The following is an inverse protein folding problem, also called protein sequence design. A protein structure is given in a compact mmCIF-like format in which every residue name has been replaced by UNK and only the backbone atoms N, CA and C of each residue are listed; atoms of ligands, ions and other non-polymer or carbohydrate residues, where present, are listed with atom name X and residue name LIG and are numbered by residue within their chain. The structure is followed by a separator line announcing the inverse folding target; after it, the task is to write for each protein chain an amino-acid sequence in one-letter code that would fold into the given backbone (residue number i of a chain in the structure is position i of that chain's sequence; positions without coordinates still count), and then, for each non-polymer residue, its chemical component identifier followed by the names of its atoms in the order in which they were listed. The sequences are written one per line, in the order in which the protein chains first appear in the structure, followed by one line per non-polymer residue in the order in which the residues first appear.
data_IF_107349253209
#
_entry.id   IF_107349253209
#
_cell.length_a   1.000
_cell.length_b   1.000
_cell.length_c   1.000
_cell.angle_alpha   90.00
_cell.angle_beta   90.00
_cell.angle_gamma   90.00
#
_symmetry.space_group_name_H-M   'P 1'
#
loop_
_entity.id
_entity.type
_entity.pdbx_description
1 polymer ?
#
# COMPACT_ATOMS: atom_id res chain seq x y z
N UNK A 1 -1.58 -1.73 45.93
CA UNK A 1 -2.29 -2.55 44.87
C UNK A 1 -1.28 -2.72 43.58
N UNK A 2 -0.55 -4.02 43.47
CA UNK A 2 0.32 -4.15 41.99
C UNK A 2 -0.43 -4.28 40.94
N UNK A 3 0.39 -2.94 40.40
CA UNK A 3 -0.29 -2.16 38.88
C UNK A 3 0.67 -3.60 38.03
N UNK A 4 -0.26 -4.61 37.17
CA UNK A 4 0.43 -5.21 36.50
C UNK A 4 0.97 -4.25 35.20
N UNK A 5 2.19 -4.55 34.82
CA UNK A 5 2.78 -3.80 33.51
C UNK A 5 2.59 -4.82 32.48
N UNK A 6 0.99 -4.42 31.77
CA UNK A 6 1.09 -5.27 30.64
C UNK A 6 2.02 -4.96 29.24
N UNK A 7 3.19 -5.96 29.23
CA UNK A 7 3.91 -5.71 27.94
C UNK A 7 2.93 -5.63 26.79
N UNK A 8 2.76 -4.83 26.04
CA UNK A 8 2.21 -4.88 24.59
C UNK A 8 3.54 -4.87 23.96
N UNK A 9 3.37 -6.35 23.45
CA UNK A 9 4.37 -6.49 22.30
C UNK A 9 3.98 -6.01 20.75
N UNK A 10 4.33 -5.24 20.35
CA UNK A 10 4.46 -4.60 19.09
C UNK A 10 4.63 -5.28 17.86
N UNK A 11 3.57 -6.13 17.20
CA UNK A 11 4.60 -7.24 16.31
C UNK A 11 4.22 -6.15 15.02
N UNK A 12 5.88 -6.29 14.96
CA UNK A 12 6.12 -5.64 13.41
C UNK A 12 6.16 -6.13 12.61
N UNK A 13 4.48 -6.40 11.63
CA UNK A 13 4.44 -6.46 10.58
C UNK A 13 4.84 -5.54 9.52
N UNK A 14 5.91 -5.36 9.48
CA UNK A 14 6.22 -4.85 8.11
C UNK A 14 5.94 -5.23 7.28
N UNK A 15 4.92 -4.17 6.18
CA UNK A 15 4.36 -4.84 4.92
C UNK A 15 5.90 -4.56 3.63
N UNK A 16 5.80 -6.07 3.42
CA UNK A 16 7.12 -5.60 2.28
C UNK A 16 6.21 -5.62 1.31
N UNK A 17 6.22 -4.26 0.22
CA UNK A 17 6.02 -4.17 -1.25
C UNK A 17 6.11 -5.39 -1.63
N UNK A 18 5.48 -5.71 -2.66
CA UNK A 18 5.46 -7.11 -3.83
C UNK A 18 6.98 -7.26 -4.10
N UNK A 19 7.97 -7.73 -3.41
CA UNK A 19 9.23 -7.72 -4.17
C UNK A 19 9.43 -8.61 -5.50
N UNK A 20 10.07 -8.44 -6.73
CA UNK A 20 10.03 -9.47 -7.63
C UNK A 20 11.32 -10.56 -6.87
N UNK A 21 11.17 -11.96 -7.62
CA UNK A 21 11.82 -12.51 -6.80
C UNK A 21 13.18 -12.96 -7.50
N UNK A 22 14.52 -12.99 -7.02
CA UNK A 22 15.43 -13.24 -6.81
C UNK A 22 15.52 -14.69 -7.50
N UNK A 23 15.01 -15.92 -6.70
CA UNK A 23 14.60 -17.06 -7.42
C UNK A 23 13.87 -17.16 -8.44
N UNK A 24 13.05 -16.85 -9.47
CA UNK A 24 12.52 -16.98 -10.52
C UNK A 24 13.85 -16.20 -11.87
N UNK A 25 14.90 -16.11 -11.64
CA UNK A 25 15.78 -15.77 -11.84
C UNK A 25 17.20 -16.03 -11.65
N UNK A 26 17.14 -17.49 -11.10
CA UNK A 26 18.33 -18.54 -11.29
C UNK A 26 18.62 -19.04 -12.67
N UNK A 27 17.30 -19.32 -13.33
CA UNK A 27 17.24 -19.76 -14.17
C UNK A 27 17.65 -19.08 -15.76
N UNK A 28 17.56 -17.39 -15.41
CA UNK A 28 17.22 -16.99 -16.95
C UNK A 28 18.67 -16.34 -17.33
N UNK A 29 19.74 -15.37 -15.90
CA UNK A 29 20.65 -15.35 -16.73
C UNK A 29 21.97 -15.41 -15.33
N UNK A 30 22.72 -16.23 -15.09
CA UNK A 30 23.96 -16.36 -14.83
C UNK A 30 24.74 -14.99 -15.12
N UNK A 31 24.55 -13.34 -14.41
CA UNK A 31 25.40 -12.71 -14.23
C UNK A 31 24.51 -11.22 -13.46
N UNK A 32 24.49 -10.87 -12.54
CA UNK A 32 24.09 -9.51 -12.10
C UNK A 32 23.84 -9.26 -10.97
N UNK A 33 24.66 -8.26 -10.13
CA UNK A 33 24.48 -8.84 -8.46
C UNK A 33 22.77 -7.99 -8.34
N UNK A 34 21.96 -8.62 -7.53
CA UNK A 34 20.80 -8.60 -7.20
C UNK A 34 20.85 -7.30 -5.94
N UNK A 35 19.60 -6.57 -6.20
CA UNK A 35 19.58 -5.43 -4.64
C UNK A 35 18.61 -6.09 -4.01
N UNK A 36 18.38 -6.99 -3.35
CA UNK A 36 17.96 -7.51 -2.59
C UNK A 36 17.54 -6.08 -1.29
N UNK A 37 16.02 -5.98 -1.42
CA UNK A 37 15.91 -5.03 0.25
C UNK A 37 15.67 -5.69 0.96
N UNK A 38 17.16 -5.72 1.47
CA UNK A 38 17.17 -6.01 2.98
C UNK A 38 15.97 -5.58 4.19
N UNK A 39 15.68 -6.63 4.95
CA UNK A 39 14.67 -6.03 6.23
C UNK A 39 15.73 -5.16 6.88
N UNK A 40 14.97 -4.04 8.15
CA UNK A 40 16.03 -3.34 8.68
C UNK A 40 15.37 -4.26 9.87
N UNK A 41 17.07 -4.26 10.28
CA UNK A 41 17.25 -5.14 11.79
C UNK A 41 17.16 -4.02 12.78
N UNK A 42 15.35 -4.39 13.67
CA UNK A 42 14.86 -3.71 14.29
C UNK A 42 15.94 -3.42 15.60
N UNK A 43 16.81 -1.92 15.31
CA UNK A 43 16.68 -1.25 16.72
C UNK A 43 15.69 -0.76 16.84
N UNK A 44 15.29 -1.18 18.27
CA UNK A 44 14.17 -0.46 18.90
C UNK A 44 14.78 0.65 19.48
N UNK A 45 14.45 1.59 18.50
CA UNK A 45 14.49 3.32 19.28
C UNK A 45 13.00 3.10 20.39
N UNK A 46 13.75 3.12 21.04
CA UNK A 46 12.58 3.65 22.40
C UNK A 46 12.52 5.04 22.44
N UNK A 47 10.89 5.40 22.08
CA UNK A 47 10.21 6.92 22.13
C UNK A 47 10.31 6.66 23.90
N UNK A 48 11.39 7.72 23.64
CA UNK A 48 10.86 8.53 25.25
C UNK A 48 9.94 9.43 25.23
N UNK A 49 9.04 8.36 26.57
CA UNK A 49 7.56 8.75 26.57
C UNK A 49 7.95 10.48 27.64
N UNK A 50 8.05 11.60 27.21
CA UNK A 50 8.08 12.71 27.61
C UNK A 50 6.49 13.03 28.63
N UNK A 51 6.88 12.72 29.84
CA UNK A 51 5.57 12.68 30.85
C UNK A 51 4.73 14.06 30.86
N UNK A 52 3.63 13.83 30.24
CA UNK A 52 2.80 15.18 30.53
C UNK A 52 2.15 15.23 31.81
N UNK A 53 2.05 16.21 32.59
CA UNK A 53 1.70 16.14 34.00
C UNK A 53 0.57 16.26 33.97
N UNK A 54 -0.40 16.26 34.92
CA UNK A 54 -1.96 16.51 34.60
C UNK A 54 -2.44 17.87 35.47
N UNK A 55 -3.24 18.41 34.15
CA UNK A 55 -3.83 19.69 35.02
C UNK A 55 -5.31 19.55 34.20
N UNK A 56 -6.24 19.30 34.76
CA UNK A 56 -7.66 19.77 34.42
C UNK A 56 -7.94 21.07 34.73
N UNK A 57 -8.72 21.72 33.54
CA UNK A 57 -10.13 22.61 33.97
C UNK A 57 -10.58 23.21 32.62
N UNK A 58 -11.87 22.99 32.55
CA UNK A 58 -13.15 24.06 32.14
C UNK A 58 -13.36 24.18 30.21
N UNK A 59 -14.62 23.93 29.91
CA UNK A 59 -14.77 24.26 28.62
C UNK A 59 -15.15 25.93 28.22
N UNK A 60 -14.94 25.94 27.45
CA UNK A 60 -15.53 27.36 26.97
C UNK A 60 -15.31 26.99 24.95
N UNK A 61 -16.54 26.43 24.15
CA UNK A 61 -16.73 26.06 22.84
C UNK A 61 -16.54 27.86 22.06
N UNK A 62 -15.60 28.02 21.21
CA UNK A 62 -15.68 29.59 20.51
C UNK A 62 -15.50 28.50 19.10
N UNK A 63 -15.85 29.07 17.98
CA UNK A 63 -15.55 28.64 16.58
C UNK A 63 -14.81 29.36 16.03
N UNK A 64 -14.12 28.97 15.36
CA UNK A 64 -13.45 29.94 14.13
C UNK A 64 -12.15 28.90 13.30
N UNK A 65 -13.03 28.71 12.24
CA UNK A 65 -11.99 28.42 10.97
C UNK A 65 -10.86 26.96 10.55
N UNK A 66 -11.51 26.28 10.43
CA UNK A 66 -10.50 25.69 9.24
C UNK A 66 -10.18 26.07 8.35
N UNK A 67 -8.85 26.06 8.15
CA UNK A 67 -8.22 26.29 6.47
C UNK A 67 -8.03 24.98 6.03
N UNK A 68 -9.52 25.26 4.65
CA UNK A 68 -9.44 23.96 3.61
C UNK A 68 -8.39 23.71 2.98
N UNK A 69 -7.29 22.70 3.53
CA UNK A 69 -6.78 22.16 2.24
C UNK A 69 -7.89 21.15 1.30
N UNK A 70 -7.57 21.65 -0.10
CA UNK A 70 -8.36 20.88 -1.07
C UNK A 70 -8.24 19.62 -1.08
N UNK A 71 -8.83 18.57 -0.59
CA UNK A 71 -9.22 16.94 -1.07
C UNK A 71 -9.78 16.89 -2.37
N UNK A 72 -9.02 16.40 -3.29
CA UNK A 72 -9.29 16.15 -4.28
C UNK A 72 -10.90 14.63 -4.35
N UNK A 73 -11.24 15.01 -3.98
CA UNK A 73 -12.68 14.21 -3.95
C UNK A 73 -13.89 14.75 -5.45
N UNK A 74 -14.02 13.39 -5.77
CA UNK A 74 -14.85 13.45 -6.77
C UNK A 74 -14.91 14.12 -8.53
N UNK A 75 -14.69 13.05 -9.45
CA UNK A 75 -15.52 13.22 -10.68
C UNK A 75 -15.09 14.32 -11.62
N UNK A 76 -14.09 14.86 -12.00
CA UNK A 76 -13.08 15.58 -12.48
C UNK A 76 -13.42 14.92 -14.57
N UNK A 77 -14.31 14.87 -15.15
CA UNK A 77 -14.97 14.67 -15.90
C UNK A 77 -14.01 14.09 -17.55
N UNK A 78 -12.68 14.36 -17.37
CA UNK A 78 -12.01 14.56 -18.62
C UNK A 78 -11.87 12.82 -19.11
N UNK A 79 -12.01 13.08 -20.83
CA UNK A 79 -11.69 11.47 -21.39
C UNK A 79 -10.64 11.47 -21.60
N UNK A 80 -9.61 12.12 -21.56
CA UNK A 80 -8.25 13.12 -22.15
C UNK A 80 -7.19 12.10 -21.11
N UNK A 81 -5.78 11.81 -21.57
CA UNK A 81 -4.56 11.43 -20.61
C UNK A 81 -4.23 12.73 -19.96
N UNK A 82 -4.78 12.26 -17.89
CA UNK A 82 -3.67 13.21 -17.16
C UNK A 82 -2.77 12.72 -17.04
N UNK A 83 -1.53 14.31 -17.12
CA UNK A 83 -0.59 13.43 -16.41
C UNK A 83 0.07 13.48 -14.82
N UNK A 84 1.16 12.67 -14.99
CA UNK A 84 1.13 12.68 -13.00
C UNK A 84 1.57 14.07 -12.72
N UNK A 85 2.10 14.37 -11.05
CA UNK A 85 2.70 15.23 -11.29
C UNK A 85 3.95 15.68 -11.68
N UNK A 86 4.42 16.76 -12.03
CA UNK A 86 5.96 17.00 -12.92
C UNK A 86 7.58 16.74 -11.75
N UNK A 87 8.28 15.54 -11.76
CA UNK A 87 8.86 15.57 -11.17
C UNK A 87 9.03 14.66 -9.99
N UNK A 88 9.85 13.47 -10.56
CA UNK A 88 10.25 12.37 -9.08
C UNK A 88 11.58 12.57 -8.67
N UNK A 89 11.34 12.57 -7.77
CA UNK A 89 12.30 13.37 -6.51
C UNK A 89 12.83 11.93 -5.49
N UNK A 90 13.82 11.68 -6.38
CA UNK A 90 14.54 10.71 -6.33
C UNK A 90 15.89 11.13 -5.57
N UNK A 91 15.82 11.56 -4.21
CA UNK A 91 16.76 12.33 -3.24
C UNK A 91 17.13 10.53 -3.01
N UNK A 92 18.90 10.40 -3.29
CA UNK A 92 19.50 9.31 -2.88
C UNK A 92 19.44 8.97 -1.04
N UNK A 93 18.89 8.23 -0.62
CA UNK A 93 19.27 7.51 0.64
C UNK A 93 20.28 6.39 0.72
N UNK A 94 21.21 6.46 1.66
CA UNK A 94 22.42 6.03 1.45
C UNK A 94 22.63 4.43 2.49
N UNK A 95 23.03 3.75 2.23
CA UNK A 95 23.49 2.31 2.21
C UNK A 95 22.53 1.71 3.50
N UNK A 96 22.27 0.29 3.09
CA UNK A 96 21.90 -0.40 1.38
C UNK A 96 20.50 -0.79 2.16
N UNK A 97 19.45 -1.06 0.79
CA UNK A 97 18.57 -2.03 0.69
C UNK A 97 17.12 -1.96 1.92
N UNK A 98 17.12 -1.24 2.65
CA UNK A 98 15.76 -1.20 3.55
C UNK A 98 14.89 -0.55 3.33
N UNK A 99 15.12 0.50 2.72
CA UNK A 99 14.31 1.75 1.73
C UNK A 99 14.68 2.11 0.35
N UNK A 100 14.32 1.13 -0.61
CA UNK A 100 13.74 1.51 -1.79
C UNK A 100 12.75 2.39 -1.59
N UNK A 101 12.80 3.55 -1.84
CA UNK A 101 11.67 5.09 -1.67
C UNK A 101 10.43 5.10 -2.61
N UNK A 102 11.27 4.47 -4.13
CA UNK A 102 10.73 4.52 -5.22
C UNK A 102 10.42 6.17 -5.48
N UNK A 103 9.13 6.08 -6.37
CA UNK A 103 8.52 7.37 -6.67
C UNK A 103 7.47 7.53 -5.44
N UNK A 104 7.72 8.73 -4.50
CA UNK A 104 6.26 8.58 -4.27
C UNK A 104 5.60 10.05 -4.24
N UNK A 105 5.60 10.63 -5.50
CA UNK A 105 5.16 11.95 -5.93
C UNK A 105 6.25 13.16 -5.72
N UNK A 106 5.93 14.51 -5.36
CA UNK A 106 6.88 15.67 -5.37
C UNK A 106 6.42 15.87 -4.01
N UNK A 107 7.83 16.69 -3.78
CA UNK A 107 8.22 17.53 -2.31
C UNK A 107 6.84 17.92 -1.49
N UNK A 108 5.95 19.28 -2.63
CA UNK A 108 4.67 19.42 -2.33
C UNK A 108 3.48 18.97 -2.67
N UNK A 109 3.78 17.41 -3.03
CA UNK A 109 2.37 16.91 -3.40
C UNK A 109 2.92 15.32 -3.27
N UNK A 110 2.50 14.96 -2.26
CA UNK A 110 2.90 13.49 -1.90
C UNK A 110 1.95 12.53 -2.57
N UNK A 111 2.09 11.52 -3.45
CA UNK A 111 0.90 10.66 -3.53
C UNK A 111 0.45 10.49 -5.09
N UNK A 112 0.93 11.98 -5.41
CA UNK A 112 0.50 12.52 -7.27
C UNK A 112 1.40 11.24 -7.75
N UNK A 113 2.30 10.19 -7.94
CA UNK A 113 2.77 9.21 -8.28
C UNK A 113 1.21 8.34 -8.22
N UNK A 114 0.17 8.22 -8.00
CA UNK A 114 -1.27 7.64 -7.90
C UNK A 114 -2.43 8.22 -8.71
N UNK A 115 -3.39 7.77 -8.81
CA UNK A 115 -4.54 8.62 -9.28
C UNK A 115 -5.54 7.44 -10.03
N UNK A 116 -6.76 8.09 -9.26
CA UNK A 116 -8.00 7.49 -10.14
C UNK A 116 -8.45 7.48 -11.70
N UNK A 117 -8.58 6.35 -12.43
CA UNK A 117 -8.44 7.28 -13.64
C UNK A 117 -10.00 6.44 -14.70
N UNK A 118 -10.73 7.17 -15.49
CA UNK A 118 -11.82 6.75 -16.06
C UNK A 118 -11.40 5.19 -15.99
N UNK A 119 -12.16 4.13 -17.43
CA UNK A 119 -11.43 2.45 -18.00
C UNK A 119 -11.45 3.22 -19.18
N UNK A 120 -12.05 4.32 -19.56
CA UNK A 120 -11.80 4.51 -20.94
C UNK A 120 -10.37 4.95 -21.31
N UNK A 121 -9.54 6.06 -20.47
CA UNK A 121 -8.34 6.01 -20.63
C UNK A 121 -7.28 5.01 -20.26
N UNK A 122 -7.42 4.20 -19.07
CA UNK A 122 -7.02 3.57 -18.29
C UNK A 122 -5.80 2.85 -19.56
N UNK A 123 -5.90 2.70 -20.79
CA UNK A 123 -5.25 2.14 -21.97
C UNK A 123 -3.88 3.11 -22.13
N UNK A 124 -3.90 4.58 -21.20
CA UNK A 124 -3.32 5.56 -21.96
C UNK A 124 -1.49 5.28 -20.76
N UNK A 125 -2.04 4.92 -19.70
CA UNK A 125 -1.14 4.37 -18.82
C UNK A 125 -0.10 3.59 -18.85
N UNK A 126 0.80 3.36 -17.81
CA UNK A 126 1.70 2.21 -18.19
C UNK A 126 1.49 1.29 -17.16
N UNK A 127 0.83 1.73 -15.94
CA UNK A 127 1.13 0.53 -15.17
C UNK A 127 -0.97 0.93 -14.63
N UNK A 128 -1.57 -0.46 -14.18
CA UNK A 128 -2.93 0.22 -14.06
C UNK A 128 -3.11 -1.35 -13.26
N UNK A 129 -4.26 -0.55 -11.72
CA UNK A 129 -4.81 -2.44 -11.50
C UNK A 129 -6.38 -1.08 -11.82
N UNK A 130 -7.39 -2.53 -11.93
CA UNK A 130 -8.48 -2.30 -12.27
C UNK A 130 -9.22 -2.80 -11.32
N UNK A 131 -9.95 -1.95 -9.66
CA UNK A 131 -10.24 -2.85 -8.96
C UNK A 131 -12.27 -3.08 -8.98
N UNK A 132 -12.10 -4.49 -9.19
CA UNK A 132 -13.51 -4.78 -8.90
C UNK A 132 -14.59 -5.31 -8.21
N UNK A 133 -15.58 -4.70 -7.92
CA UNK A 133 -16.16 -5.07 -6.42
C UNK A 133 -17.25 -6.49 -6.47
N UNK A 134 -16.59 -7.40 -5.76
CA UNK A 134 -17.74 -8.73 -5.83
C UNK A 134 -18.55 -8.62 -4.74
N UNK A 135 -18.93 -7.44 -3.93
CA UNK A 135 -20.00 -7.25 -2.98
C UNK A 135 -21.03 -6.62 -3.53
N UNK A 136 -22.11 -6.48 -3.10
CA UNK A 136 -23.29 -5.59 -3.48
C UNK A 136 -23.45 -4.52 -2.20
N UNK A 137 -22.45 -4.26 -2.06
CA UNK A 137 -22.14 -3.07 -0.84
C UNK A 137 -21.12 -2.17 -1.28
N UNK A 138 -20.81 -0.83 -1.23
CA UNK A 138 -19.72 0.04 -1.25
C UNK A 138 -18.60 -0.03 -0.43
N UNK A 139 -17.35 -0.26 -0.84
CA UNK A 139 -16.19 -0.17 0.33
C UNK A 139 -15.35 0.94 0.10
N UNK A 140 -14.94 0.91 1.50
CA UNK A 140 -13.89 2.85 1.14
C UNK A 140 -12.52 1.63 0.63
N UNK A 141 -11.71 2.63 0.16
CA UNK A 141 -10.57 1.62 -0.62
C UNK A 141 -9.35 2.94 -0.14
N UNK A 142 -8.48 2.72 -0.01
CA UNK A 142 -7.22 3.41 0.24
C UNK A 142 -5.82 2.75 -0.94
N UNK A 143 -5.01 3.51 -1.29
CA UNK A 143 -4.09 3.56 -2.03
C UNK A 143 -2.78 4.09 -1.25
N UNK A 144 -1.48 3.62 -0.65
CA UNK A 144 -0.85 3.88 0.14
C UNK A 144 1.01 3.77 -0.83
N UNK A 145 1.71 5.05 -0.21
CA UNK A 145 3.33 4.60 -1.10
C UNK A 145 4.12 3.70 0.41
N UNK A 146 4.87 2.91 0.19
CA UNK A 146 5.12 2.24 0.99
C UNK A 146 6.30 3.46 2.15
N UNK A 147 6.75 3.84 1.49
CA UNK A 147 7.10 5.40 2.36
C UNK A 147 5.91 6.35 2.38
N UNK A 148 6.03 7.00 3.25
CA UNK A 148 5.11 8.16 3.59
C UNK A 148 5.85 9.52 3.57
N UNK A 149 4.87 10.31 3.36
CA UNK A 149 5.34 11.65 3.09
C UNK A 149 6.76 12.37 3.78
N UNK A 150 6.88 12.09 5.19
CA UNK A 150 7.90 12.35 6.13
C UNK A 150 9.21 11.53 5.72
N UNK A 151 9.39 10.51 4.60
CA UNK A 151 9.73 9.63 4.41
C UNK A 151 10.00 8.30 5.09
N UNK A 152 9.34 8.06 6.12
CA UNK A 152 9.24 6.79 7.37
C UNK A 152 8.47 5.93 6.22
N UNK A 153 8.92 4.39 7.19
CA UNK A 153 7.98 3.59 6.05
C UNK A 153 6.61 3.61 6.86
N UNK A 154 5.87 3.88 6.80
CA UNK A 154 4.96 4.11 7.49
C UNK A 154 3.40 4.83 6.36
N UNK A 155 3.71 4.67 5.13
CA UNK A 155 2.42 5.08 4.32
C UNK A 155 1.10 4.10 4.47
N UNK A 156 1.44 2.65 5.18
CA UNK A 156 0.61 2.16 5.88
C UNK A 156 -0.70 2.31 6.60
N UNK A 157 -0.52 3.51 7.46
CA UNK A 157 -1.04 3.96 9.01
C UNK A 157 -2.08 5.00 8.39
N UNK A 158 -3.15 4.86 8.50
CA UNK A 158 -4.52 5.81 8.24
C UNK A 158 -3.73 7.58 8.93
N UNK A 159 -4.24 8.45 7.81
CA UNK A 159 -3.60 9.57 7.74
C UNK A 159 -1.85 9.94 6.58
N UNK A 160 -1.45 8.78 6.75
CA UNK A 160 -0.36 8.29 5.23
C UNK A 160 -0.71 7.98 4.30
N UNK A 161 -2.46 7.40 4.20
CA UNK A 161 -2.29 7.13 2.43
C UNK A 161 -2.17 8.04 1.60
N UNK A 162 -2.19 7.82 0.04
CA UNK A 162 -1.59 8.71 -1.21
C UNK A 162 -3.06 9.03 -2.08
N UNK A 163 -3.88 8.19 -1.71
CA UNK A 163 -5.30 8.50 -2.13
C UNK A 163 -6.34 7.54 -1.69
N UNK A 164 -7.47 8.28 -1.53
CA UNK A 164 -8.84 6.99 -0.91
C UNK A 164 -10.13 7.01 -2.11
N UNK A 165 -10.47 6.50 -2.15
CA UNK A 165 -11.56 6.33 -3.02
C UNK A 165 -12.68 5.60 -2.35
N UNK A 166 -14.06 5.43 -2.68
CA UNK A 166 -15.07 4.55 -2.78
C UNK A 166 -14.91 3.91 -3.88
N UNK A 167 -15.10 2.32 -3.77
CA UNK A 167 -15.38 1.38 -4.89
C UNK A 167 -16.79 1.15 -4.67
N UNK A 168 -17.79 1.22 -6.06
CA UNK A 168 -19.09 1.17 -5.72
C UNK A 168 -19.65 -0.11 -5.60
N UNK A 169 -20.77 -0.63 -4.75
CA UNK A 169 -21.48 -1.77 -4.82
C UNK A 169 -21.37 -2.53 -6.50
N UNK A 170 -20.57 -3.83 -6.51
CA UNK A 170 -20.80 -4.28 -7.67
C UNK A 170 -20.21 -3.50 -9.10
N UNK A 171 -19.68 -3.10 -8.61
CA UNK A 171 -18.59 -1.71 -9.94
C UNK A 171 -17.48 -1.86 -9.76
N UNK A 172 -16.52 -0.99 -10.71
CA UNK A 172 -15.35 -1.27 -10.96
C UNK A 172 -14.43 0.50 -10.37
N UNK A 173 -13.43 0.46 -10.16
CA UNK A 173 -12.70 1.86 -10.24
C UNK A 173 -10.80 1.48 -10.88
N UNK A 174 -10.71 2.44 -11.48
CA UNK A 174 -9.15 1.81 -12.28
C UNK A 174 -8.58 2.91 -11.37
N UNK A 175 -6.86 2.46 -10.80
CA UNK A 175 -6.14 2.80 -10.73
C UNK A 175 -4.93 3.59 -11.08
N UNK A 176 -4.43 4.53 -11.42
CA UNK A 176 -3.17 4.34 -12.58
C UNK A 176 -2.13 4.79 -11.51
N UNK A 177 -0.77 4.44 -11.87
CA UNK A 177 0.53 4.36 -11.49
C UNK A 177 1.51 4.71 -12.12
N UNK A 178 2.47 5.84 -11.87
CA UNK A 178 3.40 6.46 -12.36
C UNK A 178 4.66 5.30 -12.21
N UNK A 179 5.80 5.30 -12.96
CA UNK A 179 6.92 4.57 -12.95
C UNK A 179 7.74 4.57 -11.53
N UNK A 180 7.44 3.70 -11.06
CA UNK A 180 8.54 3.00 -10.03
C UNK A 180 7.91 3.36 -8.61
N UNK A 181 6.75 3.14 -8.26
CA UNK A 181 5.83 3.09 -7.55
C UNK A 181 5.66 1.77 -6.81
N UNK A 182 6.12 2.02 -4.80
CA UNK A 182 5.78 0.76 -4.81
C UNK A 182 5.17 0.96 -3.13
N UNK A 183 4.19 0.26 -2.63
CA UNK A 183 3.48 0.51 -2.34
C UNK A 183 1.99 -0.96 -1.83
N UNK A 184 1.34 -0.09 -1.57
CA UNK A 184 -0.43 -0.83 -1.31
C UNK A 184 -1.74 -0.33 -1.53
N UNK A 185 -2.82 -1.39 -1.83
CA UNK A 185 -4.11 -0.73 -1.51
C UNK A 185 -5.36 -1.69 -0.56
N UNK A 186 -5.80 -1.42 0.08
CA UNK A 186 -6.70 -1.80 0.86
C UNK A 186 -8.28 -1.05 0.86
N UNK A 187 -9.42 -2.16 0.66
CA UNK A 187 -10.48 -2.35 1.02
C UNK A 187 -11.21 -2.76 2.11
N UNK A 188 -12.48 -1.89 2.43
CA UNK A 188 -12.87 -2.68 3.33
C UNK A 188 -14.31 -1.81 2.83
N UNK A 189 -15.95 -2.79 3.63
CA UNK A 189 -17.24 -2.67 3.60
C UNK A 189 -17.37 -1.55 4.23
N UNK A 190 -17.94 -0.40 3.99
CA UNK A 190 -18.38 0.54 4.92
C UNK A 190 -17.55 2.42 3.87
N UNK A 191 -17.35 2.91 5.20
CA UNK A 191 -17.35 4.01 5.03
C UNK A 191 -15.71 4.35 5.04
N UNK A 192 -15.35 3.41 5.81
CA UNK A 192 -13.54 3.21 6.08
C UNK A 192 -13.15 2.27 6.11
N UNK A 193 -11.50 2.18 5.53
CA UNK A 193 -10.84 0.79 5.70
C UNK A 193 -10.71 0.65 7.48
N UNK A 194 -10.57 -0.74 7.47
CA UNK A 194 -11.01 -0.91 8.53
C UNK A 194 -9.31 -1.07 9.45
N UNK A 195 -9.38 -0.89 10.68
CA UNK A 195 -7.93 -0.39 11.32
C UNK A 195 -7.01 -1.46 12.21
N UNK A 196 -6.19 -1.47 12.21
CA UNK A 196 -5.47 -2.62 13.71
C UNK A 196 -5.48 -1.27 14.78
N UNK A 197 -5.53 -1.73 16.30
CA UNK A 197 -5.52 -0.94 17.44
C UNK A 197 -4.47 -0.14 17.45
N UNK A 198 -3.54 0.59 16.48
CA UNK A 198 -2.08 1.30 16.56
C UNK A 198 -2.81 2.14 15.22
N UNK A 199 -3.99 1.85 14.35
CA UNK A 199 -4.37 2.42 13.29
C UNK A 199 -3.42 2.24 11.87
N UNK A 200 -2.95 0.99 11.65
CA UNK A 200 -2.79 0.18 10.46
C UNK A 200 -3.75 -0.10 9.33
N UNK A 201 -3.78 0.15 8.47
CA UNK A 201 -4.69 -0.54 7.43
C UNK A 201 -5.10 -1.81 7.60
N UNK A 202 -6.19 -2.73 7.92
CA UNK A 202 -6.03 -4.03 8.68
C UNK A 202 -7.17 -4.21 7.30
N UNK A 203 -6.30 -4.97 6.53
CA UNK A 203 -7.86 -5.34 5.35
C UNK A 203 -6.79 -6.64 4.97
N UNK A 204 -7.33 -7.09 3.24
CA UNK A 204 -6.52 -7.85 2.57
C UNK A 204 -5.36 -6.55 1.59
N UNK A 205 -4.02 -6.47 1.07
CA UNK A 205 -3.92 -5.58 0.54
C UNK A 205 -3.50 -6.02 -0.97
N UNK A 206 -3.48 -5.40 -1.77
CA UNK A 206 -2.80 -5.17 -3.05
C UNK A 206 -1.61 -5.02 -2.25
N UNK A 207 -0.32 -5.60 -2.81
CA UNK A 207 1.02 -5.11 -2.58
C UNK A 207 1.34 -4.82 -3.59
N UNK A 208 2.34 -3.72 -4.23
CA UNK A 208 2.57 -3.81 -5.85
C UNK A 208 4.45 -2.58 -5.53
N UNK A 209 4.92 -3.32 -6.30
CA UNK A 209 5.84 -2.64 -7.13
C UNK A 209 6.21 -2.23 -8.67
N UNK A 210 5.75 -1.05 -9.25
CA UNK A 210 5.69 -1.28 -10.79
C UNK A 210 6.59 -0.23 -11.09
N UNK A 211 7.53 -1.01 -12.17
CA UNK A 211 8.46 -0.31 -12.92
C UNK A 211 9.67 0.08 -11.90
N UNK A 212 10.37 -0.87 -10.75
CA UNK A 212 11.33 -0.88 -10.04
C UNK A 212 12.53 -0.47 -11.07
N UNK A 213 13.38 0.88 -10.83
CA UNK A 213 14.32 1.01 -11.65
C UNK A 213 15.66 0.36 -11.26
N UNK A 214 15.56 0.08 -9.74
CA UNK A 214 16.46 -0.76 -9.13
C UNK A 214 16.42 -2.29 -9.73
N UNK A 215 15.82 -3.12 -9.92
CA UNK A 215 15.59 -3.98 -10.32
C UNK A 215 15.23 -4.18 -12.37
N UNK A 216 15.79 -3.71 -12.82
CA UNK A 216 15.54 -3.72 -14.28
C UNK A 216 14.21 -3.61 -15.13
N UNK A 217 13.42 -2.49 -14.12
CA UNK A 217 12.52 -1.76 -14.39
C UNK A 217 11.29 -3.36 -14.15
N UNK A 218 11.15 -4.15 -13.70
CA UNK A 218 10.39 -5.27 -13.46
C UNK A 218 9.55 -4.50 -12.47
N UNK A 219 8.13 -4.88 -12.69
CA UNK A 219 7.28 -5.09 -11.38
C UNK A 219 7.09 -6.41 -11.03
N UNK A 220 6.49 -6.00 -9.40
CA UNK A 220 5.78 -7.06 -8.26
C UNK A 220 4.29 -6.55 -8.34
N UNK A 221 3.71 -7.77 -7.99
CA UNK A 221 2.22 -7.59 -7.53
C UNK A 221 1.35 -8.78 -6.64
N UNK A 222 1.29 -8.39 -5.51
CA UNK A 222 0.25 -9.85 -4.74
C UNK A 222 -0.59 -9.37 -4.05
N UNK A 223 -1.72 -10.87 -3.70
CA UNK A 223 -2.31 -10.77 -2.50
C UNK A 223 -1.89 -10.82 -1.12
N UNK A 224 -2.12 -10.20 0.06
CA UNK A 224 -1.37 -10.21 1.39
C UNK A 224 -2.21 -9.91 2.56
N UNK A 225 -2.41 -10.83 3.64
CA UNK A 225 -3.34 -10.18 4.58
C UNK A 225 -2.24 -10.75 5.68
N UNK A 226 -1.35 -10.13 5.65
CA UNK A 226 -0.31 -10.12 6.95
C UNK A 226 -0.92 -9.26 8.07
N UNK A 227 -1.05 -7.99 7.75
CA UNK A 227 -1.55 -7.14 9.07
C UNK A 227 -2.77 -7.18 9.56
N UNK A 228 -3.95 -8.02 8.79
CA UNK A 228 -5.38 -8.19 9.56
C UNK A 228 -4.72 -9.60 10.36
N UNK A 229 -4.01 -10.68 9.88
CA UNK A 229 -3.56 -12.30 9.96
C UNK A 229 -2.75 -11.49 11.42
N UNK A 230 -2.01 -10.85 11.08
CA UNK A 230 -1.13 -10.95 12.60
C UNK A 230 -1.76 -9.55 14.10
N UNK A 231 -3.00 -9.36 13.91
CA UNK A 231 -3.83 -8.68 14.69
C UNK A 231 -5.20 -8.91 14.71
N UNK A 232 -5.03 -10.10 14.50
CA UNK A 232 -6.44 -10.71 14.61
C UNK A 232 -7.94 -10.19 14.08
N UNK A 233 -7.35 -9.28 13.24
CA UNK A 233 -8.73 -8.76 12.33
C UNK A 233 -9.46 -9.74 11.33
N UNK A 234 -10.37 -9.31 10.65
CA UNK A 234 -10.75 -9.83 9.51
C UNK A 234 -10.28 -9.69 8.43
N UNK A 235 -10.48 -10.97 7.40
CA UNK A 235 -9.37 -11.02 6.33
C UNK A 235 -10.47 -11.00 5.47
N UNK A 236 -10.94 -10.03 4.36
CA UNK A 236 -11.49 -10.00 3.16
C UNK A 236 -10.98 -10.88 1.91
N UNK A 237 -11.67 -11.25 0.98
CA UNK A 237 -11.19 -12.04 -0.04
C UNK A 237 -10.46 -11.11 -0.92
N UNK A 238 -9.35 -11.54 -1.97
CA UNK A 238 -8.77 -10.58 -2.79
C UNK A 238 -8.27 -11.24 -3.78
N UNK A 239 -8.13 -11.32 -5.09
CA UNK A 239 -7.75 -12.05 -5.73
C UNK A 239 -6.90 -10.51 -7.15
N UNK A 240 -5.80 -11.45 -6.87
CA UNK A 240 -5.01 -9.66 -7.96
C UNK A 240 -4.21 -10.53 -9.17
N UNK A 241 -4.80 -10.46 -10.21
CA UNK A 241 -4.18 -11.15 -11.55
C UNK A 241 -3.48 -10.26 -12.52
N UNK A 242 -2.76 -11.10 -12.96
CA UNK A 242 -1.96 -10.00 -14.51
C UNK A 242 -0.81 -10.87 -15.06
N UNK A 243 -0.53 -10.86 -16.38
CA UNK A 243 -0.20 -11.75 -17.34
C UNK A 243 -0.10 -13.16 -16.78
N UNK A 244 -1.61 -13.94 -17.03
CA UNK A 244 -1.70 -15.24 -16.38
C UNK A 244 -1.36 -15.83 -15.11
N UNK A 245 -0.96 -14.56 -14.33
CA UNK A 245 -0.89 -15.64 -13.16
C UNK A 245 -1.77 -14.29 -12.33
N UNK A 246 -2.01 -15.37 -11.23
CA UNK A 246 -3.13 -14.84 -10.08
C UNK A 246 -2.08 -14.83 -8.83
N UNK A 247 -2.34 -13.71 -7.63
CA UNK A 247 -2.03 -14.27 -6.14
C UNK A 247 -3.34 -14.18 -5.59
N UNK A 248 -4.14 -14.65 -4.61
CA UNK A 248 -5.46 -15.20 -4.05
C UNK A 248 -5.35 -15.03 -2.99
N UNK A 249 -6.36 -14.46 -2.08
CA UNK A 249 -6.52 -15.13 -0.75
C UNK A 249 -7.92 -14.77 -0.54
N UNK A 250 -8.63 -15.92 0.16
CA UNK A 250 -9.65 -16.38 0.21
C UNK A 250 -10.09 -15.93 1.65
N UNK A 251 -11.93 -15.51 1.68
CA UNK A 251 -12.04 -14.96 3.20
C UNK A 251 -11.28 -15.53 4.20
N UNK A 252 -11.44 -15.18 4.92
CA UNK A 252 -10.93 -15.99 6.32
C UNK A 252 -9.06 -15.81 6.01
N UNK A 253 -8.70 -15.65 5.28
CA UNK A 253 -7.03 -15.91 4.85
C UNK A 253 -6.32 -16.89 4.72
N UNK A 254 -7.25 -18.16 4.07
CA UNK A 254 -6.32 -18.91 3.26
C UNK A 254 -6.08 -18.47 2.20
N UNK A 255 -4.63 -19.00 0.96
CA UNK A 255 -5.24 -18.34 -0.21
C UNK A 255 -4.06 -19.25 -1.29
N UNK A 256 -3.43 -19.04 -2.15
CA UNK A 256 -2.48 -19.23 -3.57
C UNK A 256 -1.62 -18.06 -3.91
N UNK A 257 -0.52 -18.66 -4.07
CA UNK A 257 0.78 -17.51 -4.35
C UNK A 257 0.25 -16.31 -3.79
N UNK A 258 0.03 -15.73 -2.59
CA UNK A 258 -0.18 -14.74 -1.61
C UNK A 258 0.71 -15.12 -0.23
N UNK A 259 0.85 -13.61 0.46
CA UNK A 259 1.09 -13.49 1.48
C UNK A 259 0.53 -13.94 2.53
N UNK A 260 -0.09 -15.14 3.56
CA UNK A 260 -0.70 -15.33 4.60
C UNK A 260 -0.59 -14.97 5.75
N UNK A 261 -0.82 -15.05 7.04
CA UNK A 261 -0.17 -15.09 8.00
C UNK A 261 1.04 -15.82 8.30
N UNK A 262 2.21 -15.65 8.95
CA UNK A 262 2.75 -16.09 9.46
C UNK A 262 4.38 -16.48 8.09
N UNK A 263 3.86 -15.63 7.11
CA UNK A 263 5.02 -15.41 5.99
C UNK A 263 5.92 -13.81 6.08
N UNK A 264 5.57 -13.35 6.83
CA UNK A 264 6.31 -11.91 7.13
C UNK A 264 7.88 -12.07 6.65
N UNK A 265 8.36 -13.18 6.71
CA UNK A 265 9.88 -13.37 6.51
C UNK A 265 10.14 -13.83 4.89
N UNK A 266 9.18 -14.12 3.97
CA UNK A 266 9.06 -14.83 3.08
C UNK A 266 9.57 -14.03 1.81
N UNK A 267 9.69 -14.00 0.67
CA UNK A 267 10.27 -13.07 -0.35
C UNK A 267 9.54 -13.71 -1.70
N UNK A 268 9.29 -13.10 -2.95
CA UNK A 268 8.75 -13.73 -4.07
C UNK A 268 7.79 -14.05 -4.35
N UNK A 269 6.92 -14.17 -3.69
CA UNK A 269 5.65 -14.21 -3.81
C UNK A 269 4.30 -13.67 -4.73
N UNK A 270 3.46 -14.38 -5.09
CA UNK A 270 2.62 -13.21 -6.43
C UNK A 270 3.25 -13.51 -7.86
N UNK A 271 3.01 -12.22 -8.18
CA UNK A 271 3.53 -11.67 -9.80
C UNK A 271 4.64 -10.93 -9.77
N UNK A 272 5.33 -11.56 -10.64
CA UNK A 272 6.94 -11.28 -11.34
C UNK A 272 6.37 -11.08 -12.08
N UNK A 273 6.60 -9.89 -12.90
CA UNK A 273 6.36 -9.37 -14.61
C UNK A 273 7.41 -8.44 -14.74
N UNK A 274 8.05 -9.12 -16.04
CA UNK A 274 9.16 -8.38 -16.54
C UNK A 274 8.63 -7.14 -17.21
N UNK A 275 10.23 -6.14 -17.63
CA UNK A 275 10.23 -4.70 -17.69
C UNK A 275 8.87 -4.35 -19.06
N UNK A 276 8.55 -3.61 -18.88
CA UNK A 276 6.93 -3.55 -19.82
C UNK A 276 5.64 -2.96 -19.21
N UNK A 277 4.72 -2.69 -19.63
CA UNK A 277 3.20 -2.24 -19.60
C UNK A 277 2.81 -3.49 -18.68
N UNK A 278 2.33 -3.02 -17.65
CA UNK A 278 1.31 -3.61 -16.58
C UNK A 278 -0.08 -3.34 -16.11
N UNK A 279 -0.99 -4.70 -16.51
CA UNK A 279 -2.64 -4.29 -16.14
C UNK A 279 -2.60 -5.43 -15.52
N UNK A 280 -3.39 -5.28 -13.82
CA UNK A 280 -3.57 -5.82 -13.03
C UNK A 280 -5.48 -6.05 -12.56
N UNK A 281 -5.50 -6.91 -12.63
CA UNK A 281 -6.98 -6.71 -12.36
C UNK A 281 -7.63 -7.72 -11.10
N UNK A 282 -7.99 -6.73 -10.19
CA UNK A 282 -8.35 -7.60 -8.75
C UNK A 282 -9.34 -8.07 -8.47
N UNK A 283 -9.91 -8.75 -8.00
CA UNK A 283 -11.29 -8.63 -6.91
C UNK A 283 -11.32 -8.12 -6.01
N UNK A 284 -12.15 -7.97 -5.12
CA UNK A 284 -11.91 -7.59 -3.97
C UNK A 284 -13.23 -7.89 -3.66
N UNK A 285 -13.38 -8.92 -2.43
CA UNK A 285 -14.54 -9.55 -1.65
C UNK A 285 -15.00 -9.00 -0.31
N UNK A 286 -16.10 -10.10 0.41
CA UNK A 286 -15.63 -9.74 2.12
C UNK A 286 -15.38 -10.83 2.28
#
# INVERSE_FOLDING_TARGET
MKVSSSVIILGAALGVSAHPSGHAHQNVHKRGNFVVANKPTTTVIEYVTAAAVAAEAVSTTAAAAAVSSTAASDDSSSSEYVEFCSGSTAKRATLAEIAYKGNTGTEDDYGCNMMTVKESIASLYKYTATFNNDVAKDQACVCFNKIGEDGGINGFWSGNEAISFTLPASGTKVVAFEANSQGGCACSVGTAVELTDAGQFASTWLEFDFGNTSNDDWSGADASCLVSAANSKYIPALKVCGSGTCSTIYSGGKGENAYLGGMEAEDGVGLNLAAGKVRLTLTVGE
#
